data_IF_856475472252
#
_entry.id   IF_856475472252
#
_cell.length_a   1.000
_cell.length_b   1.000
_cell.length_c   1.000
_cell.angle_alpha   90.00
_cell.angle_beta   90.00
_cell.angle_gamma   90.00
#
_symmetry.space_group_name_H-M   'P 1'
#
loop_
_entity.id
_entity.type
_entity.pdbx_description
1 polymer ?
#
# COMPACT_ATOMS: atom_id res chain seq x y z
N UNK A 1 -17.38 -5.82 -21.08
CA UNK A 1 -16.00 -5.48 -20.36
C UNK A 1 -15.53 -4.01 -19.60
N UNK A 2 -15.16 -3.36 -18.73
CA UNK A 2 -15.30 -1.94 -18.03
C UNK A 2 -14.24 -1.63 -18.59
N UNK A 3 -12.98 -2.53 -18.92
CA UNK A 3 -11.97 -2.28 -19.33
C UNK A 3 -10.46 -2.63 -19.73
N UNK A 4 -9.30 -2.61 -19.77
CA UNK A 4 -7.74 -3.48 -20.22
C UNK A 4 -7.29 -3.08 -19.18
N UNK A 5 -6.23 -3.85 -18.60
CA UNK A 5 -4.55 -3.93 -18.91
C UNK A 5 -3.66 -4.09 -19.29
N UNK A 6 -2.99 -3.66 -19.92
CA UNK A 6 -2.12 -3.87 -20.74
C UNK A 6 -1.01 -4.69 -20.44
N UNK A 7 -0.65 -5.71 -20.80
CA UNK A 7 0.74 -6.55 -20.38
C UNK A 7 2.08 -5.83 -21.27
N UNK A 8 3.12 -5.41 -19.98
CA UNK A 8 4.49 -4.88 -20.74
C UNK A 8 3.96 -3.58 -21.35
N UNK A 9 3.05 -2.48 -21.28
CA UNK A 9 2.42 -1.81 -22.31
C UNK A 9 3.76 -0.81 -22.86
N UNK A 10 4.80 -1.07 -21.63
CA UNK A 10 5.81 0.04 -22.12
C UNK A 10 6.48 -0.04 -23.80
N UNK A 11 6.18 -1.26 -24.41
CA UNK A 11 6.21 -1.84 -25.60
C UNK A 11 5.45 -1.48 -26.54
N UNK A 12 4.41 -1.11 -26.30
CA UNK A 12 3.16 -0.40 -27.14
C UNK A 12 3.58 1.65 -27.63
N UNK A 13 4.21 1.86 -26.74
CA UNK A 13 4.40 3.35 -26.79
C UNK A 13 6.32 3.31 -27.41
N UNK A 14 6.80 2.27 -27.76
CA UNK A 14 8.25 2.39 -28.04
C UNK A 14 8.13 2.88 -29.44
N UNK A 15 9.15 3.46 -29.89
CA UNK A 15 9.73 3.61 -30.89
C UNK A 15 11.21 3.58 -30.91
N UNK A 16 12.05 3.95 -32.22
CA UNK A 16 13.31 3.78 -32.36
C UNK A 16 14.21 4.44 -31.72
N UNK A 17 13.67 6.01 -31.05
CA UNK A 17 14.20 6.96 -30.61
C UNK A 17 13.79 6.82 -28.49
N UNK A 18 12.75 5.89 -28.31
CA UNK A 18 12.36 5.55 -26.87
C UNK A 18 11.01 5.63 -26.99
N UNK A 19 10.53 5.47 -25.49
CA UNK A 19 8.79 6.19 -25.27
C UNK A 19 8.17 7.03 -25.53
N UNK A 20 7.28 6.67 -26.73
CA UNK A 20 6.09 7.83 -26.99
C UNK A 20 4.70 8.04 -26.28
N UNK A 21 4.86 8.59 -25.14
CA UNK A 21 2.92 8.37 -24.99
C UNK A 21 2.13 9.19 -26.15
N UNK A 22 2.68 9.93 -27.25
CA UNK A 22 1.20 10.09 -28.40
C UNK A 22 1.35 9.07 -29.04
N UNK A 23 2.29 8.57 -29.41
CA UNK A 23 2.52 7.25 -30.34
C UNK A 23 1.38 6.65 -31.33
N UNK A 24 1.23 5.97 -32.40
CA UNK A 24 -0.09 5.47 -33.11
C UNK A 24 -0.99 5.36 -32.46
N UNK A 25 -0.24 3.75 -31.55
CA UNK A 25 -1.52 3.17 -30.66
C UNK A 25 -2.14 3.92 -29.63
N UNK A 26 -1.70 4.73 -29.09
CA UNK A 26 -2.33 5.27 -27.56
C UNK A 26 -2.92 6.30 -28.74
N UNK A 27 -2.90 6.57 -29.57
CA UNK A 27 -4.01 8.27 -30.22
C UNK A 27 -4.79 7.26 -30.88
N UNK A 28 -4.91 6.10 -31.65
CA UNK A 28 -5.57 5.21 -32.27
C UNK A 28 -7.06 4.60 -31.11
N UNK A 29 -6.17 4.24 -29.51
CA UNK A 29 -7.07 3.48 -28.89
C UNK A 29 -7.68 4.54 -28.17
N UNK A 30 -7.26 6.07 -27.92
CA UNK A 30 -8.13 7.42 -27.63
C UNK A 30 -9.34 7.89 -28.41
N UNK A 31 -8.58 7.73 -29.85
CA UNK A 31 -9.97 7.97 -30.64
C UNK A 31 -10.75 7.09 -30.83
N UNK A 32 -10.67 5.90 -30.44
CA UNK A 32 -11.75 5.21 -30.50
C UNK A 32 -13.29 5.22 -30.03
N UNK A 33 -14.37 5.41 -30.49
CA UNK A 33 -14.89 5.57 -29.62
C UNK A 33 -15.75 4.50 -28.54
N UNK A 34 -15.31 3.08 -28.45
CA UNK A 34 -15.45 2.46 -27.49
C UNK A 34 -14.00 2.67 -26.63
N UNK A 35 -13.29 2.19 -26.93
CA UNK A 35 -12.21 2.42 -25.95
C UNK A 35 -11.91 3.60 -25.47
N UNK A 36 -12.04 4.57 -26.10
CA UNK A 36 -11.85 6.07 -25.50
C UNK A 36 -13.07 6.25 -24.17
N UNK A 37 -14.11 5.46 -23.90
CA UNK A 37 -14.51 5.55 -22.81
C UNK A 37 -13.90 4.41 -21.38
N UNK A 38 -13.28 3.39 -21.70
CA UNK A 38 -13.27 2.14 -20.51
C UNK A 38 -12.05 2.83 -20.12
N UNK A 39 -11.77 1.85 -19.00
CA UNK A 39 -10.49 2.21 -17.91
C UNK A 39 -9.59 1.55 -18.99
N UNK A 40 -8.42 2.00 -18.93
CA UNK A 40 -7.26 1.47 -19.34
C UNK A 40 -5.87 1.74 -18.43
N UNK A 41 -5.62 0.34 -18.38
CA UNK A 41 -4.55 0.23 -17.01
C UNK A 41 -3.12 -0.30 -17.51
N UNK A 42 -2.33 0.45 -17.41
CA UNK A 42 -0.59 -0.32 -18.01
C UNK A 42 0.36 -0.93 -16.89
N UNK A 43 0.53 -1.92 -17.67
CA UNK A 43 2.15 -2.46 -16.79
C UNK A 43 2.91 -1.15 -17.76
N UNK A 44 3.22 -0.01 -16.62
CA UNK A 44 4.37 0.70 -16.94
C UNK A 44 5.97 0.31 -16.98
N UNK A 45 5.98 -1.51 -17.34
CA UNK A 45 7.46 -1.25 -17.78
C UNK A 45 7.54 -3.00 -19.02
N UNK A 46 8.39 -3.04 -19.37
CA UNK A 46 9.09 -3.69 -20.21
C UNK A 46 10.71 -4.46 -19.89
N UNK A 47 11.31 -5.08 -20.61
CA UNK A 47 12.70 -5.93 -20.02
C UNK A 47 13.59 -4.95 -21.30
N UNK A 48 13.30 -4.25 -21.63
CA UNK A 48 13.75 -3.15 -22.64
C UNK A 48 14.71 -1.94 -22.27
N UNK A 49 15.63 -1.83 -23.19
CA UNK A 49 16.40 0.00 -22.71
C UNK A 49 14.92 1.08 -21.94
N UNK A 50 15.19 1.73 -21.39
CA UNK A 50 13.95 2.61 -21.16
C UNK A 50 13.25 1.68 -20.65
N UNK A 51 12.83 0.87 -20.35
CA UNK A 51 11.66 0.15 -20.01
C UNK A 51 10.86 0.21 -19.47
N UNK A 52 10.83 0.91 -18.26
CA UNK A 52 10.25 1.46 -16.77
C UNK A 52 9.86 2.89 -16.97
N UNK A 53 8.46 2.65 -17.24
CA UNK A 53 8.13 3.90 -17.72
C UNK A 53 6.71 4.73 -16.95
N UNK A 54 7.21 4.11 -15.70
CA UNK A 54 6.27 4.90 -14.19
C UNK A 54 5.85 6.09 -14.41
N UNK A 55 4.70 6.66 -14.86
CA UNK A 55 4.47 8.22 -14.85
C UNK A 55 4.29 8.88 -16.18
N UNK A 56 4.70 7.92 -16.97
CA UNK A 56 4.91 8.78 -18.41
C UNK A 56 3.61 8.39 -19.45
N UNK A 57 2.64 7.42 -19.23
CA UNK A 57 1.37 7.09 -19.92
C UNK A 57 0.59 8.36 -20.44
N UNK A 58 -0.35 7.96 -20.80
CA UNK A 58 -1.10 9.06 -21.33
C UNK A 58 -2.11 9.61 -20.08
N UNK A 59 -2.85 10.51 -20.18
CA UNK A 59 -3.81 11.03 -18.90
C UNK A 59 -4.64 10.29 -18.63
N UNK A 60 -5.39 9.29 -19.95
CA UNK A 60 -6.53 8.65 -19.52
C UNK A 60 -5.94 7.25 -18.98
N UNK A 61 -4.76 6.65 -19.08
CA UNK A 61 -4.29 5.81 -18.23
C UNK A 61 -4.05 5.88 -16.62
N UNK A 62 -3.98 4.41 -16.34
CA UNK A 62 -3.93 4.55 -14.69
C UNK A 62 -2.85 3.64 -15.06
N UNK A 63 -1.69 3.48 -14.19
CA UNK A 63 -0.30 2.71 -14.29
C UNK A 63 -0.25 1.79 -13.11
N UNK A 64 -0.15 0.59 -12.96
CA UNK A 64 0.86 0.07 -12.00
C UNK A 64 1.86 0.74 -11.07
N UNK A 65 1.78 1.01 -9.52
CA UNK A 65 3.16 2.03 -9.13
C UNK A 65 3.93 0.79 -8.70
N UNK A 66 4.85 0.91 -9.37
CA UNK A 66 6.01 0.18 -8.90
C UNK A 66 6.83 0.60 -7.92
N UNK A 67 6.99 1.87 -7.68
CA UNK A 67 7.34 2.56 -7.01
C UNK A 67 6.58 2.46 -5.28
N UNK A 68 5.26 2.53 -5.44
CA UNK A 68 4.30 2.55 -4.78
C UNK A 68 4.80 0.74 -3.85
N UNK A 69 4.88 -0.01 -4.69
CA UNK A 69 5.17 -1.74 -4.06
C UNK A 69 6.76 -1.26 -3.14
N UNK A 70 7.60 -0.86 -4.07
CA UNK A 70 9.15 -0.85 -3.13
C UNK A 70 8.98 -0.44 -1.98
N UNK A 71 8.26 0.92 -2.30
CA UNK A 71 8.41 2.02 -1.22
C UNK A 71 7.62 1.07 0.31
N UNK A 72 6.30 0.84 0.30
CA UNK A 72 5.97 0.01 1.11
C UNK A 72 6.76 -0.89 1.95
N UNK A 73 7.07 -2.21 0.80
CA UNK A 73 8.06 -3.17 1.32
C UNK A 73 8.53 -2.70 2.05
N UNK A 74 9.59 -1.77 1.87
CA UNK A 74 11.15 -1.65 2.22
C UNK A 74 10.68 -0.47 3.64
N UNK A 75 9.48 0.50 3.53
CA UNK A 75 9.64 1.09 4.59
C UNK A 75 9.11 0.05 5.96
N UNK A 76 8.21 -0.99 5.68
CA UNK A 76 7.89 -1.81 6.52
C UNK A 76 8.62 -2.64 7.28
N UNK A 77 10.26 -3.02 6.21
CA UNK A 77 11.19 -3.94 6.93
C UNK A 77 11.70 -2.60 7.72
N UNK A 78 11.84 -1.50 7.86
CA UNK A 78 12.55 -0.48 8.43
C UNK A 78 13.51 0.17 8.18
N UNK A 79 13.74 -0.10 6.50
CA UNK A 79 15.01 0.56 5.82
C UNK A 79 14.88 2.08 6.38
N UNK A 80 16.24 2.50 6.43
CA UNK A 80 16.63 4.53 6.73
C UNK A 80 16.01 4.76 5.18
N UNK A 81 15.71 5.99 5.32
CA UNK A 81 15.63 6.80 4.51
C UNK A 81 14.29 6.90 4.03
N UNK A 82 13.25 6.25 3.85
CA UNK A 82 12.07 5.49 3.15
C UNK A 82 10.79 6.39 3.63
N UNK A 83 11.25 7.03 5.15
CA UNK A 83 9.74 7.81 5.59
C UNK A 83 8.88 9.19 4.11
N UNK A 84 9.97 9.61 3.64
CA UNK A 84 9.62 11.02 3.04
C UNK A 84 9.02 10.11 1.68
N UNK A 85 9.90 9.09 0.86
CA UNK A 85 9.56 8.33 0.15
C UNK A 85 7.88 7.92 0.28
N UNK A 86 8.06 6.85 1.17
CA UNK A 86 6.40 6.32 1.83
C UNK A 86 5.53 7.30 1.88
N UNK A 87 5.55 8.73 2.53
CA UNK A 87 4.81 9.30 2.52
C UNK A 87 4.24 10.11 1.26
N UNK A 88 4.80 10.51 0.47
CA UNK A 88 4.77 10.61 -0.82
C UNK A 88 3.80 9.89 -2.04
N UNK A 89 3.85 8.57 -1.65
CA UNK A 89 3.17 7.65 -2.28
C UNK A 89 2.05 7.25 -1.55
N UNK A 90 1.83 7.25 0.21
CA UNK A 90 0.52 7.19 0.56
C UNK A 90 -0.39 8.45 0.02
N UNK A 91 0.48 9.76 -0.16
CA UNK A 91 -0.59 10.50 -0.14
C UNK A 91 -0.78 11.33 -1.93
N UNK A 92 -0.62 9.77 -2.62
CA UNK A 92 -0.95 9.39 -4.03
C UNK A 92 -0.35 9.59 -5.17
N UNK A 93 1.14 10.02 -5.01
CA UNK A 93 2.44 10.03 -6.03
C UNK A 93 2.42 11.06 -6.62
N UNK A 94 2.16 12.39 -6.23
CA UNK A 94 1.91 13.40 -7.01
C UNK A 94 3.30 13.89 -7.71
N UNK A 95 4.46 13.50 -6.91
CA UNK A 95 5.62 13.72 -7.63
C UNK A 95 6.17 12.35 -8.94
N UNK A 96 5.13 11.20 -8.87
CA UNK A 96 5.24 11.19 -10.03
C UNK A 96 4.07 11.35 -11.35
N UNK A 97 2.56 11.33 -11.21
CA UNK A 97 1.62 11.72 -11.98
C UNK A 97 0.99 13.13 -12.02
N UNK A 98 1.30 14.02 -10.93
CA UNK A 98 1.11 15.36 -11.06
C UNK A 98 1.88 16.18 -12.21
N UNK A 99 3.01 16.10 -12.71
CA UNK A 99 3.54 16.81 -13.73
C UNK A 99 2.46 16.75 -14.93
N UNK A 100 1.67 15.84 -15.19
CA UNK A 100 1.46 15.29 -16.25
C UNK A 100 -0.36 15.58 -16.27
N UNK A 101 -0.97 16.22 -14.77
CA UNK A 101 -2.00 16.74 -14.49
C UNK A 101 -3.05 15.85 -14.16
N UNK A 102 -2.87 14.59 -13.85
CA UNK A 102 -3.26 13.52 -13.83
C UNK A 102 -3.56 13.70 -12.00
N UNK A 103 -4.78 12.89 -11.88
CA UNK A 103 -4.90 12.56 -10.61
C UNK A 103 -4.51 11.63 -9.61
N UNK A 104 -4.41 11.55 -8.30
CA UNK A 104 -3.83 9.91 -7.53
C UNK A 104 -4.81 8.93 -8.14
N UNK A 105 -5.92 8.98 -8.76
CA UNK A 105 -6.55 7.55 -9.04
C UNK A 105 -6.02 7.00 -10.13
N UNK A 106 -4.98 7.82 -10.96
CA UNK A 106 -3.94 6.81 -11.97
C UNK A 106 -2.95 5.92 -11.55
N UNK A 107 -2.75 6.42 -10.20
CA UNK A 107 -2.05 5.42 -9.68
C UNK A 107 -2.41 4.09 -8.80
N UNK A 108 -2.14 3.15 -9.98
CA UNK A 108 -2.46 1.32 -9.25
C UNK A 108 -1.88 1.49 -8.52
N UNK A 109 -2.06 1.29 -6.82
CA UNK A 109 -1.36 0.64 -5.72
C UNK A 109 -1.14 -0.80 -5.19
N UNK A 110 -0.37 -0.75 -5.45
CA UNK A 110 -0.20 -2.07 -4.68
C UNK A 110 0.76 -3.09 -4.10
N UNK A 111 0.41 -4.04 -3.32
CA UNK A 111 1.94 -4.71 -2.75
C UNK A 111 2.22 -6.08 -3.43
N UNK A 112 1.30 -6.62 -4.16
CA UNK A 112 1.65 -7.37 -4.63
C UNK A 112 1.07 -8.03 -5.60
N UNK A 113 1.50 -8.92 -6.86
CA UNK A 113 0.79 -9.05 -8.24
C UNK A 113 0.92 -10.42 -8.45
N UNK A 114 0.56 -10.79 -9.48
CA UNK A 114 0.51 -12.22 -10.27
C UNK A 114 2.69 -12.58 -10.70
N UNK A 115 2.96 -11.58 -11.07
CA UNK A 115 4.52 -11.79 -11.09
C UNK A 115 5.02 -11.20 -9.25
N UNK A 116 5.85 -12.05 -8.84
CA UNK A 116 6.24 -11.97 -7.59
C UNK A 116 5.70 -13.19 -5.98
N UNK A 117 6.04 -12.79 -5.08
CA UNK A 117 5.64 -13.35 -4.14
C UNK A 117 4.04 -13.00 -3.33
N UNK A 118 3.27 -13.99 -3.15
CA UNK A 118 1.96 -13.71 -2.69
C UNK A 118 1.73 -12.81 -1.25
N UNK A 119 1.26 -12.09 -0.78
CA UNK A 119 1.14 -11.54 0.56
C UNK A 119 1.40 -12.61 1.95
N UNK A 120 0.95 -13.56 1.43
CA UNK A 120 1.20 -14.38 2.42
C UNK A 120 2.98 -14.86 2.37
N UNK A 121 3.49 -15.21 1.47
CA UNK A 121 4.69 -15.50 0.67
C UNK A 121 5.83 -14.21 1.43
N UNK A 122 5.39 -13.68 0.69
CA UNK A 122 5.65 -11.92 1.38
C UNK A 122 6.68 -11.82 2.78
N UNK A 123 5.60 -12.35 3.61
CA UNK A 123 5.93 -12.32 4.76
C UNK A 123 6.31 -13.63 5.40
N UNK A 124 7.04 -14.58 4.48
CA UNK A 124 7.43 -16.22 5.10
C UNK A 124 8.36 -16.18 4.56
N UNK A 125 9.11 -16.15 3.52
CA UNK A 125 10.00 -16.09 2.77
C UNK A 125 11.34 -14.96 2.50
N UNK A 126 11.90 -15.28 2.54
CA UNK A 126 13.11 -14.44 2.19
C UNK A 126 14.15 -14.64 0.90
N UNK A 127 13.74 -15.98 0.71
CA UNK A 127 14.60 -16.40 -0.82
C UNK A 127 13.27 -16.95 -1.64
N UNK A 128 13.32 -17.18 -2.76
CA UNK A 128 12.86 -17.29 -4.07
C UNK A 128 12.79 -18.87 -3.64
N UNK A 129 11.45 -19.71 -4.05
CA UNK A 129 11.33 -21.63 -4.20
C UNK A 129 11.04 -21.67 -5.63
N UNK A 130 11.32 -21.27 -6.78
CA UNK A 130 11.21 -21.52 -7.91
C UNK A 130 11.51 -22.90 -8.24
N UNK A 131 12.16 -23.73 -8.06
CA UNK A 131 13.34 -25.20 -8.50
C UNK A 131 11.81 -25.87 -9.70
N UNK A 132 10.54 -26.07 -8.64
CA UNK A 132 9.56 -26.50 -9.97
C UNK A 132 9.43 -25.62 -11.11
N UNK A 133 9.76 -25.11 -11.42
CA UNK A 133 9.53 -24.38 -12.77
C UNK A 133 10.58 -24.57 -13.47
N UNK A 134 11.66 -25.71 -13.66
CA UNK A 134 12.72 -26.49 -13.85
C UNK A 134 13.70 -25.39 -14.59
N UNK A 135 13.83 -24.38 -14.17
CA UNK A 135 14.78 -23.18 -14.75
C UNK A 135 15.66 -22.86 -13.49
N UNK A 136 16.45 -24.05 -12.70
CA UNK A 136 17.17 -24.03 -11.88
C UNK A 136 17.11 -22.84 -10.95
N UNK A 137 16.24 -22.51 -10.39
CA UNK A 137 15.64 -21.33 -9.51
C UNK A 137 16.42 -19.68 -9.68
N UNK A 138 16.44 -19.66 -11.39
CA UNK A 138 17.23 -18.52 -11.83
C UNK A 138 16.09 -17.21 -12.12
N UNK A 139 14.95 -17.95 -12.29
CA UNK A 139 13.83 -17.13 -12.86
C UNK A 139 13.26 -16.33 -11.76
N UNK A 140 11.76 -15.29 -12.15
CA UNK A 140 11.22 -14.62 -11.27
C UNK A 140 12.75 -13.77 -10.31
N UNK A 141 12.02 -12.45 -10.01
CA UNK A 141 12.48 -11.35 -9.09
C UNK A 141 13.55 -12.03 -7.80
N UNK A 142 14.67 -11.63 -7.71
CA UNK A 142 15.55 -11.29 -7.11
C UNK A 142 15.46 -10.72 -5.64
N UNK A 143 14.66 -9.71 -6.01
CA UNK A 143 14.80 -8.73 -5.20
C UNK A 143 13.14 -8.25 -4.82
N UNK A 144 12.88 -9.65 -3.61
CA UNK A 144 11.34 -9.14 -3.39
C UNK A 144 11.00 -8.33 -2.53
N UNK A 145 11.96 -7.50 -1.54
CA UNK A 145 11.93 -6.99 -0.38
C UNK A 145 11.02 -7.38 0.17
N UNK A 146 11.01 -8.86 0.93
CA UNK A 146 10.71 -9.51 1.79
C UNK A 146 10.91 -10.08 2.87
N UNK A 147 10.39 -10.69 3.94
CA UNK A 147 11.00 -10.41 5.46
C UNK A 147 10.65 -12.03 6.14
N UNK A 148 10.93 -13.55 5.95
CA UNK A 148 10.58 -15.04 6.47
C UNK A 148 10.32 -14.24 8.14
N UNK A 149 11.12 -13.45 9.25
CA UNK A 149 11.05 -13.08 10.30
C UNK A 149 11.52 -14.25 11.24
N UNK A 150 12.48 -14.77 10.37
CA UNK A 150 13.58 -15.56 11.36
C UNK A 150 12.87 -17.25 11.00
N UNK A 151 12.30 -17.52 10.47
CA UNK A 151 12.01 -18.81 9.68
C UNK A 151 11.69 -19.16 8.68
N UNK A 152 12.19 -19.76 7.59
CA UNK A 152 12.06 -19.62 5.83
C UNK A 152 10.87 -20.49 6.02
N UNK A 153 9.78 -20.25 5.29
CA UNK A 153 8.86 -20.92 4.73
C UNK A 153 7.52 -21.37 5.88
N UNK A 154 7.02 -22.45 6.18
CA UNK A 154 5.62 -22.91 7.28
C UNK A 154 6.87 -22.74 8.15
N UNK A 155 6.11 -22.77 9.45
CA UNK A 155 6.32 -22.64 11.01
C UNK A 155 4.95 -22.81 11.70
N UNK A 156 5.19 -23.58 12.79
CA UNK A 156 3.80 -23.91 14.40
C UNK A 156 4.58 -22.77 15.14
N UNK A 157 5.42 -21.75 15.13
CA UNK A 157 5.80 -20.87 16.10
C UNK A 157 5.06 -19.50 16.42
N UNK A 158 3.81 -19.76 17.42
CA UNK A 158 2.79 -18.32 17.26
C UNK A 158 3.29 -17.29 17.45
N UNK A 159 4.77 -16.89 17.72
CA UNK A 159 5.32 -15.34 17.73
C UNK A 159 5.65 -15.24 16.57
N UNK A 160 6.55 -16.44 15.73
CA UNK A 160 6.71 -15.76 14.00
C UNK A 160 5.15 -15.14 13.49
N UNK A 161 4.12 -16.44 13.43
CA UNK A 161 2.83 -16.58 13.21
C UNK A 161 2.21 -15.04 13.23
N UNK A 162 2.30 -14.65 14.51
CA UNK A 162 1.76 -12.95 14.73
C UNK A 162 2.30 -11.78 14.53
N UNK A 163 3.89 -11.97 14.02
CA UNK A 163 4.62 -11.12 13.37
C UNK A 163 4.66 -11.31 11.76
N UNK A 164 4.21 -12.56 11.13
CA UNK A 164 3.74 -12.31 9.94
C UNK A 164 2.54 -12.25 9.53
N UNK A 165 1.45 -11.73 10.34
CA UNK A 165 0.14 -11.45 10.20
C UNK A 165 0.17 -10.16 10.21
N UNK A 166 0.92 -9.61 11.50
CA UNK A 166 0.55 -7.87 11.69
C UNK A 166 1.50 -7.44 10.30
N UNK A 167 2.60 -7.81 10.06
CA UNK A 167 3.50 -7.38 9.31
C UNK A 167 2.48 -7.48 7.22
N UNK A 168 1.66 -8.41 7.32
CA UNK A 168 0.59 -8.76 6.28
C UNK A 168 -0.59 -7.34 6.23
N UNK A 169 -0.93 -7.51 7.84
CA UNK A 169 -1.97 -6.41 7.98
C UNK A 169 -1.38 -4.99 7.89
N UNK A 170 -0.37 -4.60 8.10
CA UNK A 170 0.78 -3.58 7.82
C UNK A 170 0.78 -2.87 6.20
N UNK A 171 1.14 -4.17 5.65
CA UNK A 171 1.41 -3.62 4.25
C UNK A 171 -0.39 -3.50 3.36
N UNK A 172 -1.27 -4.53 3.68
CA UNK A 172 -2.68 -4.29 3.15
C UNK A 172 -3.47 -2.72 3.80
N UNK A 173 -3.31 -2.36 5.01
CA UNK A 173 -3.54 -1.10 5.70
C UNK A 173 -2.73 0.14 5.38
N UNK A 174 -1.58 0.18 5.10
CA UNK A 174 -1.29 0.80 4.05
C UNK A 174 -1.50 1.00 2.74
N UNK A 175 -1.70 0.01 1.77
CA UNK A 175 -2.07 0.42 0.58
C UNK A 175 -3.74 0.65 0.53
N UNK A 176 -4.50 0.35 1.23
CA UNK A 176 -6.33 0.80 1.66
C UNK A 176 -6.28 1.87 2.23
N UNK A 177 -5.69 2.79 3.12
CA UNK A 177 -5.46 3.72 3.52
C UNK A 177 -4.25 5.13 3.09
N UNK A 178 -4.16 4.67 1.58
CA UNK A 178 -3.26 5.82 0.71
C UNK A 178 -4.51 6.15 -0.22
N UNK A 179 -4.28 7.85 -1.12
CA UNK A 179 -4.27 8.32 -2.18
C UNK A 179 -4.28 6.89 -3.17
N UNK A 180 -4.78 6.70 -4.09
CA UNK A 180 -4.99 5.96 -5.32
C UNK A 180 -5.95 4.75 -5.35
N UNK A 181 -5.85 3.99 -6.35
CA UNK A 181 -6.60 3.01 -6.75
C UNK A 181 -5.96 1.56 -6.79
N UNK A 182 -6.03 1.27 -5.42
CA UNK A 182 -5.67 -0.28 -4.32
C UNK A 182 -6.06 -0.92 -5.46
N UNK A 183 -4.97 -1.99 -5.52
CA UNK A 183 -4.60 -3.20 -6.43
C UNK A 183 -4.62 -4.65 -5.03
N UNK A 184 -5.74 -5.47 -4.97
CA UNK A 184 -5.54 -6.61 -4.22
C UNK A 184 -5.50 -7.86 -5.21
N UNK A 185 -4.46 -8.30 -4.76
CA UNK A 185 -3.70 -9.93 -5.78
C UNK A 185 -5.13 -10.28 -5.23
N UNK A 186 -5.65 -11.13 -6.24
CA UNK A 186 -6.66 -12.43 -6.11
C UNK A 186 -6.22 -13.80 -5.23
N UNK A 187 -6.76 -14.08 -3.72
CA UNK A 187 -6.08 -14.95 -2.70
C UNK A 187 -4.92 -14.46 -1.50
N UNK A 188 -5.19 -13.62 -1.85
CA UNK A 188 -3.96 -12.42 -0.78
C UNK A 188 -4.88 -12.37 0.68
N UNK A 189 -6.41 -11.81 0.26
CA UNK A 189 -7.52 -12.04 1.40
C UNK A 189 -7.44 -13.49 1.89
N UNK A 190 -6.97 -14.28 1.56
CA UNK A 190 -7.18 -15.74 1.99
C UNK A 190 -6.31 -16.40 2.88
N UNK A 191 -4.56 -15.59 2.32
CA UNK A 191 -3.40 -16.36 2.88
C UNK A 191 -3.16 -17.25 1.86
N UNK A 192 -3.37 -17.17 0.68
CA UNK A 192 -2.90 -17.88 -0.71
C UNK A 192 -1.48 -18.42 -0.48
N UNK A 193 -0.93 -19.10 -0.79
CA UNK A 193 0.28 -19.15 -0.66
C UNK A 193 1.17 -20.08 -2.24
N UNK A 194 1.90 -19.50 -2.24
CA UNK A 194 3.06 -20.56 -3.87
C UNK A 194 3.44 -21.21 -2.85
N UNK A 195 4.05 -21.34 -1.78
CA UNK A 195 5.51 -22.21 -1.25
C UNK A 195 6.74 -21.57 -1.69
N UNK A 196 6.42 -19.92 -1.22
CA UNK A 196 7.82 -19.52 -1.88
C UNK A 196 8.54 -19.35 -3.05
N UNK A 197 7.56 -19.75 -4.23
CA UNK A 197 7.36 -20.16 -5.60
C UNK A 197 7.08 -18.38 -6.26
N UNK A 198 7.68 -17.46 -6.75
CA UNK A 198 7.94 -16.07 -7.11
C UNK A 198 7.28 -15.94 -8.09
N UNK A 199 7.52 -16.93 -9.64
CA UNK A 199 6.99 -17.04 -10.37
C UNK A 199 6.15 -17.99 -11.55
N UNK A 200 5.25 -18.27 -10.64
CA UNK A 200 4.63 -19.52 -10.94
C UNK A 200 3.62 -19.32 -12.87
N UNK A 201 4.39 -18.94 -13.84
CA UNK A 201 3.92 -18.57 -14.46
C UNK A 201 3.24 -20.27 -15.27
N UNK A 202 3.92 -21.13 -14.85
CA UNK A 202 4.28 -22.18 -15.59
C UNK A 202 3.58 -23.17 -14.74
N UNK A 203 3.15 -22.80 -14.21
CA UNK A 203 2.24 -24.07 -12.47
C UNK A 203 1.13 -24.23 -13.17
N UNK A 204 0.57 -25.08 -13.71
CA UNK A 204 -0.38 -25.78 -13.32
C UNK A 204 -0.91 -27.00 -12.43
N UNK A 205 -0.61 -26.73 -11.39
CA UNK A 205 -0.89 -26.92 -9.98
C UNK A 205 -0.93 -26.72 -8.91
N UNK A 206 -0.86 -27.50 -7.78
CA UNK A 206 -1.36 -26.80 -6.14
C UNK A 206 -0.91 -25.19 -6.22
N UNK A 207 0.41 -25.64 -6.35
CA UNK A 207 1.46 -24.04 -6.41
C UNK A 207 0.80 -22.50 -6.80
N UNK A 208 -0.42 -22.91 -7.62
CA UNK A 208 -1.17 -21.91 -8.75
C UNK A 208 -2.30 -21.71 -8.39
N UNK A 209 -2.70 -22.79 -8.20
CA UNK A 209 -4.28 -23.72 -8.03
C UNK A 209 -4.70 -22.36 -6.66
N UNK A 210 -5.94 -22.17 -6.45
CA UNK A 210 -6.92 -21.43 -5.66
C UNK A 210 -7.65 -22.50 -4.94
N UNK A 211 -7.00 -22.56 -3.84
CA UNK A 211 -7.63 -23.11 -2.39
C UNK A 211 -8.77 -23.34 -1.74
N UNK A 212 -9.82 -23.96 -2.36
CA UNK A 212 -11.40 -23.22 -1.62
C UNK A 212 -11.36 -24.18 -0.64
N UNK A 213 -10.84 -24.90 0.16
CA UNK A 213 -11.09 -25.26 1.20
C UNK A 213 -11.27 -24.68 2.94
N UNK A 214 -11.64 -25.11 3.91
CA UNK A 214 -12.09 -24.27 5.20
C UNK A 214 -10.56 -23.69 5.85
N UNK A 215 -11.29 -22.44 5.98
CA UNK A 215 -10.02 -21.12 6.29
C UNK A 215 -9.27 -21.77 7.81
N UNK A 216 -7.97 -21.71 8.24
CA UNK A 216 -7.70 -21.82 9.59
C UNK A 216 -8.36 -20.51 10.21
N UNK A 217 -8.11 -20.50 11.52
CA UNK A 217 -9.17 -19.48 12.55
C UNK A 217 -7.74 -17.98 11.95
N UNK A 218 -6.42 -17.69 11.86
CA UNK A 218 -6.01 -17.03 11.67
C UNK A 218 -6.34 -16.34 10.48
N UNK A 219 -6.58 -17.19 9.33
CA UNK A 219 -7.01 -17.10 7.77
C UNK A 219 -7.99 -16.57 8.07
N UNK A 220 -9.18 -16.79 8.44
CA UNK A 220 -10.69 -16.31 8.84
C UNK A 220 -10.50 -14.79 9.68
N UNK A 221 -9.20 -14.62 10.80
CA UNK A 221 -8.99 -13.49 10.98
C UNK A 221 -8.59 -12.06 10.11
N UNK A 222 -7.73 -12.69 9.44
CA UNK A 222 -7.49 -12.04 8.28
C UNK A 222 -8.34 -11.77 6.71
N UNK A 223 -8.89 -12.45 7.13
CA UNK A 223 -10.25 -11.98 5.75
C UNK A 223 -11.05 -11.19 5.87
N UNK A 224 -11.79 -11.26 7.41
CA UNK A 224 -12.23 -10.59 7.76
C UNK A 224 -11.40 -9.17 8.17
N UNK A 225 -10.66 -8.76 8.68
CA UNK A 225 -10.19 -8.17 8.67
C UNK A 225 -10.12 -6.98 7.08
N UNK A 226 -9.30 -7.52 5.80
CA UNK A 226 -9.43 -7.18 4.58
C UNK A 226 -10.94 -6.88 4.17
N UNK A 227 -12.14 -7.64 4.69
CA UNK A 227 -13.60 -7.01 4.36
C UNK A 227 -14.03 -6.02 4.88
N UNK A 228 -13.26 -5.73 6.61
CA UNK A 228 -13.83 -5.11 7.24
C UNK A 228 -12.95 -3.39 6.71
N UNK A 229 -12.00 -3.49 5.97
CA UNK A 229 -11.08 -2.51 5.72
C UNK A 229 -11.25 -1.72 4.51
N UNK A 230 -11.76 -2.75 3.29
CA UNK A 230 -12.20 -2.72 2.03
C UNK A 230 -13.65 -1.81 2.63
N UNK A 231 -14.35 -1.95 3.28
CA UNK A 231 -15.36 -1.57 3.63
C UNK A 231 -15.46 -0.19 4.08
N UNK A 232 -14.49 -0.22 4.92
CA UNK A 232 -14.49 1.12 5.86
C UNK A 232 -13.63 2.11 4.72
N UNK A 233 -13.17 2.08 4.08
CA UNK A 233 -12.49 2.64 2.36
C UNK A 233 -13.34 3.31 1.87
N UNK A 234 -14.41 2.36 1.28
CA UNK A 234 -15.64 2.10 0.57
C UNK A 234 -16.31 3.85 1.21
N UNK A 235 -16.62 3.63 2.06
CA UNK A 235 -17.74 4.33 3.24
C UNK A 235 -17.05 6.03 3.58
N UNK A 236 -15.66 6.13 3.08
CA UNK A 236 -15.16 7.05 3.52
C UNK A 236 -14.21 8.22 1.88
N UNK A 237 -15.56 9.40 2.12
CA UNK A 237 -14.77 10.39 0.88
C UNK A 237 -12.69 10.60 0.68
N UNK A 238 -12.62 10.87 1.96
CA UNK A 238 -10.72 11.50 2.20
C UNK A 238 -10.18 10.81 1.47
N UNK A 239 -9.72 8.99 1.45
CA UNK A 239 -9.54 8.04 0.44
C UNK A 239 -9.30 8.11 -1.05
N UNK A 240 -10.95 8.70 -1.23
CA UNK A 240 -11.44 8.82 -2.65
C UNK A 240 -11.15 9.98 -3.54
N UNK A 241 -10.69 11.17 -3.24
CA UNK A 241 -10.32 12.51 -3.73
C UNK A 241 -9.77 12.05 -4.70
N UNK A 242 -10.07 12.85 -5.88
CA UNK A 242 -9.71 13.15 -7.31
C UNK A 242 -8.20 14.16 -7.67
N UNK A 243 -8.17 14.91 -6.64
CA UNK A 243 -6.43 15.84 -6.26
C UNK A 243 -5.89 15.38 -5.23
N UNK A 244 -4.86 15.37 -5.39
CA UNK A 244 -3.50 15.38 -4.53
C UNK A 244 -4.17 15.99 -3.10
N UNK A 245 -3.62 16.12 -1.83
CA UNK A 245 -3.55 16.62 -0.93
C UNK A 245 -2.67 17.96 -1.26
N UNK A 246 -2.69 19.15 -1.17
CA UNK A 246 -2.15 20.93 -0.87
C UNK A 246 -1.65 20.76 0.21
N UNK A 247 -2.02 20.02 1.41
CA UNK A 247 -1.13 20.74 2.59
C UNK A 247 -1.78 22.17 3.68
N UNK A 248 -2.84 22.46 2.12
CA UNK A 248 -3.27 24.09 2.89
C UNK A 248 -5.01 23.62 3.34
N UNK A 249 -5.26 24.78 3.71
CA UNK A 249 -7.14 24.78 4.22
C UNK A 249 -7.63 25.17 3.06
N UNK A 250 -8.59 24.32 2.54
CA UNK A 250 -10.02 24.90 1.64
C UNK A 250 -10.15 26.38 1.90
N UNK A 251 -10.66 26.58 0.73
CA UNK A 251 -11.50 28.55 1.02
C UNK A 251 -12.55 28.23 1.87
N UNK A 252 -13.23 27.57 2.11
CA UNK A 252 -14.40 27.22 3.38
C UNK A 252 -13.75 26.49 4.56
N UNK A 253 -13.21 25.87 4.56
CA UNK A 253 -12.37 25.07 5.38
C UNK A 253 -11.19 26.00 6.50
N UNK A 254 -11.31 25.25 7.90
CA UNK A 254 -10.92 26.11 8.98
C UNK A 254 -9.77 25.45 9.11
N UNK A 255 -9.25 24.11 8.52
CA UNK A 255 -8.65 22.88 9.12
C UNK A 255 -8.05 22.49 7.68
N UNK A 256 -6.56 21.94 7.45
CA UNK A 256 -5.44 22.11 6.44
C UNK A 256 -6.05 20.80 6.01
N UNK A 257 -6.20 20.57 4.55
CA UNK A 257 -6.47 18.74 4.27
C UNK A 257 -5.49 17.73 4.33
N UNK A 258 -3.68 18.22 4.84
CA UNK A 258 -3.09 17.60 5.27
C UNK A 258 -1.96 17.58 6.07
N UNK A 259 -1.60 17.05 7.42
CA UNK A 259 -0.74 17.68 8.24
C UNK A 259 0.46 16.27 8.77
N UNK A 260 1.16 16.50 8.76
CA UNK A 260 2.88 15.30 9.25
C UNK A 260 3.07 16.03 10.45
N UNK A 261 3.13 15.05 11.15
CA UNK A 261 3.86 15.39 12.37
C UNK A 261 4.50 14.16 12.84
N UNK A 262 5.99 14.30 13.55
CA UNK A 262 6.70 13.67 14.05
C UNK A 262 6.38 12.85 15.80
N UNK A 263 6.90 12.23 15.85
CA UNK A 263 6.29 11.26 17.34
C UNK A 263 6.97 12.40 18.26
N UNK A 264 7.24 12.92 18.46
CA UNK A 264 7.53 14.23 19.69
C UNK A 264 6.25 15.63 19.92
N UNK A 265 5.48 14.79 18.54
CA UNK A 265 3.94 15.99 18.32
C UNK A 265 4.36 17.27 17.49
N UNK A 266 5.10 17.50 17.15
CA UNK A 266 5.44 18.68 16.45
C UNK A 266 5.38 18.54 14.67
N UNK A 267 4.95 19.54 14.05
CA UNK A 267 4.71 19.39 12.67
C UNK A 267 5.84 19.25 12.09
N UNK A 268 5.99 18.07 10.99
CA UNK A 268 7.38 17.64 10.35
C UNK A 268 7.61 19.08 9.07
N UNK A 269 8.95 20.01 9.55
CA UNK A 269 9.63 20.68 8.73
C UNK A 269 10.21 20.01 7.92
N UNK A 270 10.76 20.55 6.44
CA UNK A 270 11.39 20.51 5.33
C UNK A 270 12.45 19.77 5.65
N UNK A 271 13.31 19.89 7.12
CA UNK A 271 14.35 19.36 7.06
C UNK A 271 14.48 17.89 8.09
N UNK A 272 12.81 17.47 8.57
CA UNK A 272 12.73 16.40 9.17
C UNK A 272 12.36 15.08 8.14
N UNK A 273 12.49 15.53 6.50
CA UNK A 273 12.51 13.94 5.44
C UNK A 273 13.78 13.88 4.96
N UNK A 274 14.67 13.86 5.70
CA UNK A 274 16.22 13.82 5.50
C UNK A 274 16.61 12.46 5.51
N UNK A 275 17.67 11.64 4.86
CA UNK A 275 17.95 10.00 4.86
C UNK A 275 17.65 9.61 6.38
N UNK A 276 18.49 10.11 7.30
CA UNK A 276 18.14 9.96 8.55
C UNK A 276 16.78 10.34 9.57
N UNK A 277 16.01 10.24 8.81
CA UNK A 277 14.79 10.58 9.02
C UNK A 277 13.76 8.88 9.98
N UNK A 278 13.50 9.26 10.93
CA UNK A 278 12.76 7.86 11.12
C UNK A 278 11.67 6.83 10.72
N UNK A 279 11.60 5.74 10.59
CA UNK A 279 10.84 5.05 10.03
C UNK A 279 9.52 5.20 10.44
N UNK A 280 8.80 6.24 11.45
CA UNK A 280 7.73 6.71 12.04
C UNK A 280 7.45 7.90 11.74
N UNK A 281 5.98 8.08 11.66
CA UNK A 281 5.41 9.45 11.05
C UNK A 281 3.90 9.35 11.97
N UNK A 282 2.97 10.61 11.73
CA UNK A 282 1.94 10.83 12.05
C UNK A 282 1.07 11.39 10.91
N UNK A 283 0.17 11.18 10.34
CA UNK A 283 -0.35 12.05 9.40
C UNK A 283 -2.14 12.42 9.78
N UNK A 284 -2.59 13.71 9.74
CA UNK A 284 -3.77 14.33 10.12
C UNK A 284 -4.03 14.81 8.83
N UNK A 285 -5.47 13.49 8.50
CA UNK A 285 -6.28 14.03 7.32
C UNK A 285 -7.65 15.22 7.24
N UNK A 286 -7.83 15.96 6.71
CA UNK A 286 -8.95 16.46 7.46
C UNK A 286 -9.39 17.12 8.59
N UNK A 287 -8.12 16.88 9.78
CA UNK A 287 -8.23 16.83 11.12
C UNK A 287 -9.07 15.84 11.59
N UNK A 288 -9.94 15.41 10.76
CA UNK A 288 -10.10 14.04 11.07
C UNK A 288 -9.67 12.68 11.56
N UNK A 289 -8.82 12.29 10.70
CA UNK A 289 -8.22 11.35 10.88
C UNK A 289 -6.59 11.20 10.98
N UNK A 290 -6.87 10.14 12.11
CA UNK A 290 -4.55 10.45 12.72
C UNK A 290 -4.52 9.26 12.30
N UNK A 291 -3.42 8.98 11.19
CA UNK A 291 -2.77 7.67 10.47
C UNK A 291 -1.53 7.93 11.82
N UNK A 292 -1.60 6.91 12.52
CA UNK A 292 0.21 6.62 13.21
C UNK A 292 0.80 5.47 12.52
N UNK A 293 2.20 6.05 12.05
CA UNK A 293 2.77 4.65 11.87
C UNK A 293 4.37 4.50 12.30
N UNK A 294 4.52 3.34 13.10
CA UNK A 294 5.73 2.89 13.39
C UNK A 294 5.86 1.70 12.81
N UNK A 295 6.96 2.07 11.92
CA UNK A 295 7.98 0.69 11.32
C UNK A 295 9.21 0.40 12.00
N UNK A 296 9.31 0.96 13.52
CA UNK A 296 10.68 0.73 13.98
C UNK A 296 10.81 -0.61 14.42
N UNK A 297 11.42 -1.23 14.78
CA UNK A 297 11.65 -2.96 15.67
C UNK A 297 11.51 -2.92 17.31
N UNK A 298 10.62 -1.21 17.45
CA UNK A 298 10.78 -1.04 18.66
C UNK A 298 9.59 -0.16 19.00
N UNK A 299 8.60 -0.50 20.18
CA UNK A 299 7.95 0.26 20.76
C UNK A 299 8.27 2.00 20.81
N UNK A 300 7.69 3.39 20.95
CA UNK A 300 7.77 4.40 21.11
C UNK A 300 7.12 5.08 21.40
N UNK A 301 7.42 5.97 22.71
CA UNK A 301 6.37 7.17 23.16
C UNK A 301 6.21 8.19 21.51
N UNK A 302 5.04 8.24 21.60
CA UNK A 302 4.44 9.07 20.65
C UNK A 302 3.65 10.40 21.73
N UNK A 303 3.46 11.61 20.80
CA UNK A 303 2.47 12.66 21.63
C UNK A 303 1.75 13.00 20.16
N UNK A 304 0.89 12.74 20.63
CA UNK A 304 -0.59 12.69 19.85
C UNK A 304 -0.89 14.28 19.31
N UNK A 305 -1.06 14.47 18.30
CA UNK A 305 -1.89 15.93 17.63
C UNK A 305 -2.54 16.41 18.72
N UNK A 306 -2.79 17.88 18.75
CA UNK A 306 -4.08 18.52 19.62
C UNK A 306 -5.23 18.08 19.38
N UNK A 307 -6.29 17.92 20.49
CA UNK A 307 -7.50 17.08 20.11
C UNK A 307 -7.64 15.84 20.71
N UNK A 308 -9.01 15.34 20.30
CA UNK A 308 -9.24 13.85 21.16
C UNK A 308 -9.36 12.70 20.30
N UNK A 309 -8.63 11.47 20.38
CA UNK A 309 -8.56 10.64 19.23
C UNK A 309 -8.89 9.07 19.84
N UNK A 310 -10.15 8.72 18.74
CA UNK A 310 -10.71 7.35 19.12
C UNK A 310 -10.27 6.43 18.14
N UNK A 311 -9.62 4.98 18.73
CA UNK A 311 -8.61 4.29 18.10
C UNK A 311 -10.12 3.98 16.97
N UNK A 312 -9.66 3.60 15.55
CA UNK A 312 -9.99 2.45 14.81
C UNK A 312 -10.05 1.20 14.26
N UNK A 313 -8.78 1.59 13.90
CA UNK A 313 -7.71 0.55 13.18
C UNK A 313 -6.46 0.31 14.12
N UNK A 314 -6.14 -0.92 14.18
CA UNK A 314 -4.63 -1.48 15.28
C UNK A 314 -4.39 -2.74 14.56
N UNK A 315 -3.63 -2.67 14.29
CA UNK A 315 -2.35 -3.49 13.23
C UNK A 315 -2.09 -4.80 13.91
N UNK A 316 -1.99 -4.66 14.97
CA UNK A 316 -1.58 -5.62 16.09
C UNK A 316 -2.78 -5.81 17.01
N UNK A 317 -3.54 -5.66 16.16
CA UNK A 317 -5.02 -6.66 16.84
C UNK A 317 -5.18 -7.92 15.53
N UNK A 318 -5.45 -9.08 15.50
CA UNK A 318 -5.49 -9.93 14.89
C UNK A 318 -6.65 -9.43 13.88
N UNK A 319 -8.01 -9.24 14.07
CA UNK A 319 -8.94 -8.56 13.88
C UNK A 319 -8.84 -7.32 12.86
N UNK A 320 -7.34 -7.02 13.34
CA UNK A 320 -7.08 -5.14 13.03
C UNK A 320 -7.82 -4.14 13.03
N UNK A 321 -9.28 -4.06 13.92
CA UNK A 321 -10.33 -3.16 14.00
C UNK A 321 -10.61 -3.36 15.92
N UNK A 322 -10.43 -1.89 16.05
CA UNK A 322 -10.96 -1.29 17.65
C UNK A 322 -12.54 -2.24 18.07
N UNK A 323 -12.66 -3.13 19.02
CA UNK A 323 -14.19 -3.65 18.65
C UNK A 323 -14.92 -2.76 20.17
N UNK A 324 -16.33 -2.43 20.33
CA UNK A 324 -16.90 -1.55 21.11
C UNK A 324 -16.38 -0.26 21.33
N UNK A 325 -16.95 0.47 22.16
CA UNK A 325 -16.91 1.98 22.15
C UNK A 325 -15.54 1.90 22.84
N UNK A 326 -14.81 1.82 23.06
CA UNK A 326 -13.44 1.59 23.02
C UNK A 326 -13.18 1.11 24.63
N UNK A 327 -13.03 0.44 25.19
CA UNK A 327 -13.15 0.19 26.93
C UNK A 327 -11.70 1.28 27.66
N UNK A 328 -11.11 1.88 26.58
CA UNK A 328 -10.50 3.34 27.04
C UNK A 328 -10.96 4.33 25.96
N UNK A 329 -11.49 5.48 26.71
CA UNK A 329 -11.99 6.75 26.85
C UNK A 329 -11.03 7.21 25.40
N UNK A 330 -11.43 8.73 24.64
CA UNK A 330 -10.41 9.32 23.73
C UNK A 330 -9.23 9.50 24.32
N UNK A 331 -8.15 8.94 23.00
CA UNK A 331 -6.72 9.59 23.51
C UNK A 331 -6.45 11.04 23.48
N UNK A 332 -5.55 11.33 23.98
CA UNK A 332 -5.07 12.82 24.57
C UNK A 332 -3.67 12.55 25.25
N UNK A 333 -2.76 13.51 24.66
CA UNK A 333 -1.46 13.54 25.20
C UNK A 333 -0.54 12.39 24.48
N UNK A 334 -0.06 11.44 25.23
CA UNK A 334 0.94 10.43 24.71
C UNK A 334 0.72 9.30 24.87
N UNK A 335 0.83 8.75 23.86
CA UNK A 335 0.60 7.05 23.89
C UNK A 335 2.04 5.85 23.68
N UNK A 336 2.22 5.02 23.78
CA UNK A 336 3.02 4.32 23.01
C UNK A 336 2.73 3.14 21.92
N UNK A 337 3.30 3.74 21.08
CA UNK A 337 3.13 2.96 20.04
C UNK A 337 3.92 1.88 19.83
N UNK A 338 3.40 0.43 19.53
CA UNK A 338 3.76 -0.70 19.53
C UNK A 338 5.12 -0.82 18.20
N UNK A 339 6.20 -1.96 18.56
CA UNK A 339 6.45 -1.80 17.09
C UNK A 339 6.31 -2.42 15.96
N UNK A 340 6.78 -2.08 14.98
CA UNK A 340 5.62 -2.04 13.61
C UNK A 340 3.81 -2.38 13.53
N UNK A 341 3.54 -1.48 13.77
CA UNK A 341 2.33 -1.08 14.36
C UNK A 341 1.52 -0.05 12.82
N UNK A 342 0.39 -0.01 12.45
CA UNK A 342 -0.42 1.09 12.05
C UNK A 342 -1.38 1.07 12.77
N UNK A 343 -1.91 2.35 13.39
CA UNK A 343 -3.12 2.77 13.88
C UNK A 343 -3.35 3.92 13.23
N UNK A 344 -5.44 3.65 13.06
CA UNK A 344 -6.13 4.75 12.42
C UNK A 344 -6.60 5.19 13.70
N UNK A 345 -6.72 6.45 13.91
CA UNK A 345 -8.20 6.93 15.24
C UNK A 345 -8.88 8.32 14.50
N UNK A 346 -9.90 7.96 14.88
CA UNK A 346 -11.23 9.32 14.50
C UNK A 346 -10.75 10.45 15.36
N UNK A 347 -11.32 12.03 15.22
CA UNK A 347 -11.68 12.73 15.70
C UNK A 347 -12.44 12.45 16.47
N UNK A 348 -12.63 13.00 17.88
CA UNK A 348 -14.05 12.82 19.07
C UNK A 348 -13.81 13.95 19.02
N UNK A 349 -15.22 15.02 18.44
CA UNK A 349 -15.62 16.16 18.70
C UNK A 349 -15.95 16.53 20.15
N UNK A 350 -15.09 17.24 21.12
CA UNK A 350 -15.68 17.56 22.12
C UNK A 350 -17.28 18.42 22.17
N UNK A 351 -18.22 17.32 22.70
CA UNK A 351 -19.69 17.66 22.97
C UNK A 351 -19.25 19.09 23.72
N UNK A 352 -19.47 20.45 23.04
CA UNK A 352 -19.78 21.93 23.59
C UNK A 352 -20.91 21.67 24.97
N UNK A 353 -20.32 21.66 26.01
CA UNK A 353 -21.71 21.90 26.88
C UNK A 353 -22.44 23.16 26.65
N UNK A 354 -23.25 23.00 26.23
CA UNK A 354 -24.30 24.34 26.07
C UNK A 354 -24.86 24.25 27.08
#
# INVERSE_FOLDING_TARGET
VDGFRFDLAATLGRESDGFHRDNAFFKAVHQDPVLGKVKLIAEPWDLGPGGYQVGNFPERWAELNGKYRDAARRFWLGHHGMMSEVASRISGSEDVFGWSRRGPACSVNFITSHDGFTLHDLASYDQKHNEDNGEGNRDGDSLNHSWNHGIEGPTDDASVLDRRDRHRRNLLATMLLSLGTPFLLGGDERSRTQGGNNNAYCQDSPISWFDWAELTPRQRDFLEFTRRLIAFRRSRPEWKRSRFFSGTAPRHAKVRDLVWYGFGGAELSHRDWGADAPVAFQMVIEGRWLLLVNAAPASAMVTLPPGSWRPVIDTSLPRGFVEGNGLLGPLQGTLTAPEKVLLLLEAVEEETAG
#
